data_IF_332524195678
#
_entry.id   IF_332524195678
#
_cell.length_a   1.000
_cell.length_b   1.000
_cell.length_c   1.000
_cell.angle_alpha   90.00
_cell.angle_beta   90.00
_cell.angle_gamma   90.00
#
_symmetry.space_group_name_H-M   'P 1'
#
loop_
_entity.id
_entity.type
_entity.pdbx_description
1 polymer ?
#
# COMPACT_ATOMS: atom_id res chain seq x y z
N UNK A 1 -7.13 36.42 -26.21
CA UNK A 1 -6.50 35.32 -25.35
C UNK A 1 -5.98 34.28 -26.37
N UNK A 2 -4.40 33.80 -26.49
CA UNK A 2 -4.38 33.03 -27.21
C UNK A 2 -3.88 31.69 -26.70
N UNK A 3 -4.35 30.38 -27.74
CA UNK A 3 -4.02 29.28 -27.71
C UNK A 3 -2.56 29.06 -26.84
N UNK A 4 -1.48 29.58 -26.67
CA UNK A 4 0.17 29.44 -26.57
C UNK A 4 0.17 29.45 -24.85
N UNK A 5 -0.81 30.81 -24.69
CA UNK A 5 -0.87 31.60 -23.15
C UNK A 5 -1.78 30.42 -22.12
N UNK A 6 -2.64 29.64 -22.66
CA UNK A 6 -3.24 28.55 -22.01
C UNK A 6 -2.38 27.38 -21.89
N UNK A 7 -1.68 26.76 -23.38
CA UNK A 7 -0.84 25.67 -22.95
C UNK A 7 0.59 25.81 -22.23
N UNK A 8 1.13 27.42 -21.74
CA UNK A 8 1.91 27.81 -21.18
C UNK A 8 1.47 27.63 -19.42
N UNK A 9 0.37 28.14 -19.22
CA UNK A 9 -0.32 28.16 -17.98
C UNK A 9 -1.12 26.56 -17.35
N UNK A 10 -1.49 25.63 -18.05
CA UNK A 10 -1.23 23.94 -18.32
C UNK A 10 -0.20 23.58 -17.76
N UNK A 11 1.41 23.88 -18.64
CA UNK A 11 2.22 23.28 -18.24
C UNK A 11 2.86 23.71 -17.16
N UNK A 12 2.84 25.01 -16.51
CA UNK A 12 3.24 25.63 -15.34
C UNK A 12 2.38 24.76 -14.07
N UNK A 13 0.83 24.57 -14.65
CA UNK A 13 0.13 23.63 -13.15
C UNK A 13 0.65 22.39 -13.13
N UNK A 14 1.19 21.78 -14.40
CA UNK A 14 1.57 19.95 -13.93
C UNK A 14 2.66 20.07 -13.62
N UNK A 15 4.08 20.99 -13.64
CA UNK A 15 5.24 21.00 -13.01
C UNK A 15 5.05 21.54 -11.34
N UNK A 16 4.12 22.19 -10.97
CA UNK A 16 3.38 22.43 -10.10
C UNK A 16 3.07 21.28 -9.01
N UNK A 17 2.29 20.78 -9.63
CA UNK A 17 1.78 19.05 -8.91
C UNK A 17 2.77 18.64 -8.98
N UNK A 18 4.09 18.20 -9.63
CA UNK A 18 4.99 17.36 -10.14
C UNK A 18 5.61 17.39 -8.83
N UNK A 19 6.00 19.02 -8.81
CA UNK A 19 6.79 19.21 -7.61
C UNK A 19 5.99 18.91 -6.27
N UNK A 20 4.70 19.45 -6.27
CA UNK A 20 3.85 19.40 -4.54
C UNK A 20 4.06 17.54 -4.26
N UNK A 21 3.61 16.68 -5.36
CA UNK A 21 3.52 14.81 -4.95
C UNK A 21 5.29 14.40 -4.88
N UNK A 22 6.48 15.51 -5.31
CA UNK A 22 7.69 14.58 -5.05
C UNK A 22 8.12 15.44 -3.49
N UNK A 23 7.37 15.87 -2.86
CA UNK A 23 7.48 16.85 -2.11
C UNK A 23 6.97 16.50 -0.59
N UNK A 24 6.06 15.20 -0.90
CA UNK A 24 4.61 14.78 0.15
C UNK A 24 5.15 13.14 -0.29
N UNK A 25 4.31 12.41 1.63
CA UNK A 25 4.32 11.03 1.39
C UNK A 25 5.93 10.67 1.52
N UNK A 26 6.83 11.26 2.06
CA UNK A 26 8.18 10.68 2.35
C UNK A 26 8.10 10.01 4.19
N UNK A 27 7.00 9.13 4.90
CA UNK A 27 6.65 8.79 5.66
C UNK A 27 5.78 8.23 5.48
N UNK A 28 5.68 6.52 6.31
CA UNK A 28 4.32 5.75 6.16
C UNK A 28 3.57 6.10 6.66
N UNK A 29 2.20 5.83 6.45
CA UNK A 29 1.29 5.86 7.39
C UNK A 29 1.08 5.66 8.90
N UNK A 30 0.38 5.90 9.81
CA UNK A 30 -0.29 5.42 10.84
C UNK A 30 -0.67 3.82 10.87
N UNK A 31 -0.86 3.48 10.14
CA UNK A 31 -1.84 2.06 9.14
C UNK A 31 -0.97 1.34 9.35
N UNK A 32 0.39 1.34 8.73
CA UNK A 32 1.41 0.58 8.67
C UNK A 32 2.13 0.10 10.13
N UNK A 33 1.78 0.59 11.10
CA UNK A 33 2.35 0.44 12.56
C UNK A 33 1.38 -0.63 13.08
N UNK A 34 2.09 -1.44 13.55
CA UNK A 34 1.26 -2.52 14.28
C UNK A 34 1.24 -2.06 16.01
N UNK A 35 -0.56 -1.96 16.21
CA UNK A 35 -0.96 -1.73 17.04
C UNK A 35 -0.69 -2.30 18.40
N UNK A 36 -0.02 -2.96 18.40
CA UNK A 36 0.44 -3.66 19.37
C UNK A 36 1.87 -2.90 20.56
N UNK A 37 2.79 -2.88 19.65
CA UNK A 37 3.89 -2.63 19.68
C UNK A 37 4.23 -1.30 18.98
N UNK A 38 3.53 -0.40 18.19
CA UNK A 38 3.49 0.88 17.97
C UNK A 38 4.52 1.22 16.87
N UNK A 39 5.49 0.18 16.42
CA UNK A 39 6.81 -0.19 15.39
C UNK A 39 5.72 -0.29 13.95
N UNK A 40 6.76 0.40 13.26
CA UNK A 40 6.33 0.36 11.64
C UNK A 40 6.56 -1.14 11.40
N UNK A 41 5.47 -1.48 10.38
CA UNK A 41 5.83 -3.28 9.87
C UNK A 41 6.64 -3.47 8.75
N UNK A 42 7.85 -4.35 8.42
CA UNK A 42 8.40 -4.48 7.92
C UNK A 42 7.85 -4.49 6.62
N UNK A 43 7.95 -4.21 4.79
CA UNK A 43 7.39 -4.06 3.84
C UNK A 43 7.69 -6.02 3.22
N UNK A 44 7.26 -6.36 2.49
CA UNK A 44 5.41 -6.07 2.00
C UNK A 44 4.82 -6.89 3.30
N UNK A 45 3.96 -5.55 3.63
CA UNK A 45 3.23 -5.38 5.08
C UNK A 45 2.43 -6.52 5.02
N UNK A 46 1.84 -6.72 4.12
CA UNK A 46 0.78 -8.05 3.94
C UNK A 46 1.81 -9.38 4.39
N UNK A 47 2.70 -9.42 4.16
CA UNK A 47 3.65 -10.70 4.35
C UNK A 47 3.84 -10.92 5.99
N UNK A 48 3.96 -9.93 6.94
CA UNK A 48 4.63 -9.47 7.98
C UNK A 48 3.70 -9.49 8.59
N UNK A 49 2.66 -9.61 8.49
CA UNK A 49 1.48 -9.09 9.75
C UNK A 49 -0.40 -9.84 9.16
N UNK A 50 -0.74 -9.56 9.98
CA UNK A 50 -2.39 -10.20 9.61
C UNK A 50 -3.23 -9.47 10.23
N UNK A 51 -4.29 -8.96 9.18
CA UNK A 51 -5.52 -8.10 9.59
C UNK A 51 -6.30 -8.74 10.15
N UNK A 52 -6.95 -8.22 11.73
CA UNK A 52 -7.69 -9.02 12.12
C UNK A 52 -9.14 -8.94 11.90
N UNK A 53 -9.96 -9.45 11.25
CA UNK A 53 -11.34 -9.45 10.50
C UNK A 53 -12.29 -8.73 11.90
N UNK A 54 -11.98 -9.16 13.46
CA UNK A 54 -12.53 -8.62 14.35
C UNK A 54 -12.51 -7.10 14.83
N UNK A 55 -11.18 -6.51 14.21
CA UNK A 55 -11.28 -5.36 14.49
C UNK A 55 -10.59 -4.48 13.00
N UNK A 56 -10.60 -4.88 12.37
CA UNK A 56 -9.05 -4.45 11.44
C UNK A 56 -7.80 -3.99 11.83
N UNK A 57 -7.50 -4.32 13.24
CA UNK A 57 -5.79 -4.17 12.87
C UNK A 57 -5.34 -5.08 12.30
N UNK A 58 -4.68 -4.40 11.97
CA UNK A 58 -3.46 -4.96 11.24
C UNK A 58 -1.92 -5.71 12.57
N UNK A 59 -2.09 -6.53 13.01
CA UNK A 59 -0.89 -7.25 14.07
C UNK A 59 0.11 -7.45 12.74
N UNK A 60 1.38 -7.27 13.37
CA UNK A 60 2.50 -7.91 12.92
C UNK A 60 2.70 -9.48 13.58
N UNK A 61 3.89 -10.73 12.66
CA UNK A 61 3.76 -11.71 12.73
C UNK A 61 4.43 -11.95 14.43
N UNK A 62 5.05 -10.60 14.72
CA UNK A 62 5.98 -10.72 16.07
C UNK A 62 4.89 -10.59 17.39
N UNK A 63 4.10 -10.00 17.30
CA UNK A 63 3.44 -9.75 18.52
C UNK A 63 2.12 -10.34 18.23
N UNK A 64 1.68 -11.28 17.03
CA UNK A 64 1.02 -12.36 16.87
C UNK A 64 1.74 -13.74 17.54
N UNK A 65 3.07 -14.03 17.30
CA UNK A 65 3.80 -15.31 18.07
C UNK A 65 3.69 -14.98 19.80
N UNK A 66 4.21 -13.66 20.03
CA UNK A 66 4.06 -13.26 21.41
C UNK A 66 3.22 -13.65 22.00
N UNK A 67 1.75 -13.43 21.34
CA UNK A 67 0.17 -13.52 22.04
C UNK A 67 -0.05 -15.10 21.53
N UNK A 68 0.62 -15.89 20.99
CA UNK A 68 0.30 -17.63 21.07
C UNK A 68 0.46 -17.85 22.48
N UNK A 69 2.14 -17.23 22.61
CA UNK A 69 2.68 -18.01 23.79
C UNK A 69 2.53 -17.62 24.90
N UNK A 70 1.50 -16.74 24.84
CA UNK A 70 0.48 -16.61 25.99
C UNK A 70 -0.64 -17.53 25.98
N UNK A 71 -0.91 -18.06 25.45
CA UNK A 71 -1.95 -18.85 25.63
C UNK A 71 -2.82 -18.14 24.56
N UNK A 72 -2.79 -17.32 23.80
CA UNK A 72 -3.97 -16.92 22.98
C UNK A 72 -4.60 -17.46 21.59
N UNK A 73 -4.74 -18.30 21.29
CA UNK A 73 -4.26 -18.94 20.45
C UNK A 73 -5.46 -19.31 19.18
N UNK A 74 -6.60 -19.10 20.04
CA UNK A 74 -8.45 -18.76 19.59
C UNK A 74 -8.70 -17.41 19.45
N UNK A 75 -7.80 -16.42 19.77
CA UNK A 75 -8.30 -14.96 19.66
C UNK A 75 -7.43 -14.31 19.44
N UNK A 76 -8.22 -12.68 18.75
CA UNK A 76 -7.60 -11.96 18.27
C UNK A 76 -6.22 -11.25 19.49
N UNK A 77 -5.03 -11.07 18.87
CA UNK A 77 -4.07 -10.53 20.02
C UNK A 77 -4.39 -9.01 20.53
N UNK A 78 -5.38 -8.72 19.37
CA UNK A 78 -5.85 -7.05 19.58
C UNK A 78 -6.55 -6.56 20.55
N UNK A 79 -8.14 -7.08 20.04
CA UNK A 79 -9.45 -7.32 20.22
C UNK A 79 -10.08 -8.38 20.96
N UNK A 80 -9.36 -9.24 21.55
CA UNK A 80 -9.65 -10.48 22.17
C UNK A 80 -10.77 -11.41 21.83
N UNK A 81 -11.77 -10.84 20.95
CA UNK A 81 -12.77 -11.20 20.36
C UNK A 81 -12.12 -12.88 19.71
N UNK A 82 -12.97 -14.12 19.77
CA UNK A 82 -12.82 -15.13 19.11
C UNK A 82 -12.06 -15.24 17.46
N UNK A 83 -11.36 -15.95 17.28
CA UNK A 83 -10.92 -15.99 15.62
C UNK A 83 -11.73 -16.76 14.90
N UNK A 84 -12.29 -16.36 14.17
CA UNK A 84 -13.62 -16.80 13.54
C UNK A 84 -13.61 -18.17 12.78
N UNK A 85 -14.47 -19.07 13.31
CA UNK A 85 -14.15 -20.64 12.85
C UNK A 85 -14.38 -20.62 11.07
N UNK A 86 -15.41 -20.18 10.68
CA UNK A 86 -15.78 -20.28 9.23
C UNK A 86 -15.74 -19.41 8.52
N UNK A 87 -15.82 -19.05 7.40
CA UNK A 87 -16.39 -17.96 6.52
C UNK A 87 -17.25 -17.10 6.33
N UNK A 88 -18.57 -17.84 6.67
CA UNK A 88 -19.51 -17.27 7.04
C UNK A 88 -19.33 -15.86 8.66
N UNK A 89 -19.30 -16.77 9.43
CA UNK A 89 -18.86 -15.39 10.78
C UNK A 89 -17.54 -14.84 10.41
N UNK A 90 -16.40 -15.05 9.59
CA UNK A 90 -15.46 -13.95 9.24
C UNK A 90 -16.42 -13.02 8.34
N UNK A 91 -17.03 -13.30 7.05
CA UNK A 91 -18.12 -12.44 6.36
C UNK A 91 -19.10 -11.52 7.12
N UNK A 92 -19.71 -12.10 8.35
CA UNK A 92 -20.30 -11.19 9.35
C UNK A 92 -19.68 -10.36 9.94
N UNK A 93 -18.68 -10.48 10.72
CA UNK A 93 -17.88 -9.49 11.31
C UNK A 93 -17.39 -8.33 10.33
N UNK A 94 -17.10 -8.41 8.84
CA UNK A 94 -16.89 -7.45 7.89
C UNK A 94 -17.79 -6.94 7.92
N UNK A 95 -18.87 -7.28 7.44
CA UNK A 95 -20.50 -6.42 7.39
C UNK A 95 -20.52 -5.78 8.75
N UNK A 96 -20.25 -6.16 9.50
CA UNK A 96 -21.18 -5.38 11.03
C UNK A 96 -19.68 -4.16 11.13
N UNK A 97 -19.00 -4.18 10.34
CA UNK A 97 -18.00 -2.95 10.19
C UNK A 97 -18.31 -2.22 8.83
N UNK A 98 -18.67 -2.82 7.27
CA UNK A 98 -18.96 -2.18 7.11
C UNK A 98 -20.31 -1.42 6.68
N UNK A 99 -21.43 -2.01 7.56
CA UNK A 99 -22.35 -0.68 8.25
C UNK A 99 -21.80 0.23 9.41
N UNK A 100 -20.57 0.10 9.60
CA UNK A 100 -20.51 1.39 10.67
C UNK A 100 -18.95 2.23 9.51
N UNK A 101 -19.49 2.14 7.82
CA UNK A 101 -18.01 2.70 7.09
C UNK A 101 -17.20 2.96 7.42
N UNK A 102 -16.63 1.89 8.04
CA UNK A 102 -15.10 0.98 7.92
C UNK A 102 -14.64 0.61 7.04
N UNK A 103 -13.66 1.74 6.17
CA UNK A 103 -12.73 1.93 5.38
C UNK A 103 -12.14 0.45 4.69
N UNK A 104 -11.33 0.20 5.85
CA UNK A 104 -10.49 -1.25 5.64
C UNK A 104 -11.80 -2.46 5.40
N UNK A 105 -12.76 -2.15 6.56
CA UNK A 105 -13.78 -3.26 6.68
C UNK A 105 -14.45 -3.37 4.57
N UNK A 106 -14.70 -2.08 4.40
CA UNK A 106 -15.27 -2.26 2.72
C UNK A 106 -14.47 -2.58 1.86
N UNK A 107 -13.31 -2.41 1.85
CA UNK A 107 -11.85 -2.73 1.14
C UNK A 107 -11.88 -3.85 1.42
N UNK A 108 -11.80 -4.53 2.31
CA UNK A 108 -11.41 -5.92 2.32
C UNK A 108 -12.79 -7.22 2.11
N UNK A 109 -14.42 -6.31 1.82
CA UNK A 109 -15.37 -6.74 1.11
C UNK A 109 -15.25 -6.90 -0.10
N UNK A 110 -14.54 -5.63 -0.65
CA UNK A 110 -14.50 -5.72 -1.94
C UNK A 110 -12.84 -6.30 -2.90
N UNK A 111 -12.28 -6.64 -2.30
CA UNK A 111 -11.11 -8.18 -2.12
C UNK A 111 -11.98 -8.88 -2.47
N UNK A 112 -13.00 -9.36 -1.15
CA UNK A 112 -13.65 -10.58 -0.97
C UNK A 112 -14.74 -11.22 -2.25
N UNK A 113 -14.93 -9.83 -3.24
CA UNK A 113 -15.83 -9.78 -3.73
C UNK A 113 -14.94 -9.82 -5.52
N UNK A 114 -13.83 -9.60 -5.48
CA UNK A 114 -12.76 -9.08 -7.13
C UNK A 114 -12.46 -10.69 -7.15
N UNK A 115 -12.24 -11.55 -5.67
CA UNK A 115 -11.48 -12.64 -6.18
C UNK A 115 -12.40 -14.02 -5.78
N UNK A 116 -13.87 -13.56 -5.59
CA UNK A 116 -14.65 -14.92 -4.94
C UNK A 116 -14.49 -15.69 -3.83
N UNK A 117 -13.99 -14.95 -2.74
CA UNK A 117 -13.79 -15.97 -0.74
C UNK A 117 -14.88 -16.18 -0.97
N UNK A 118 -14.28 -16.50 0.18
CA UNK A 118 -15.48 -17.27 1.12
C UNK A 118 -16.99 -17.32 0.99
N UNK A 119 -16.91 -18.22 0.37
CA UNK A 119 -18.37 -18.43 -0.36
C UNK A 119 -18.86 -17.35 -1.26
N UNK A 120 -18.36 -16.14 -1.51
CA UNK A 120 -19.03 -15.16 -2.09
C UNK A 120 -18.58 -15.82 -3.43
N UNK A 121 -19.56 -15.50 -4.58
CA UNK A 121 -19.21 -15.39 -6.03
C UNK A 121 -18.42 -14.48 -6.29
N UNK A 122 -17.20 -14.60 -7.40
CA UNK A 122 -16.79 -13.34 -8.58
C UNK A 122 -17.70 -12.29 -8.80
N UNK A 123 -17.26 -11.21 -8.34
CA UNK A 123 -18.22 -10.14 -8.71
C UNK A 123 -17.36 -8.88 -8.70
N UNK A 124 -16.41 -8.37 -9.77
CA UNK A 124 -15.58 -7.19 -9.66
C UNK A 124 -15.89 -6.05 -10.17
N UNK A 125 -17.48 -5.67 -11.03
CA UNK A 125 -17.95 -4.41 -10.25
C UNK A 125 -18.33 -4.16 -9.29
N UNK A 126 -18.82 -4.83 -8.57
CA UNK A 126 -19.11 -4.46 -7.08
C UNK A 126 -17.89 -4.53 -6.26
N UNK A 127 -16.53 -5.18 -6.58
CA UNK A 127 -15.66 -4.92 -5.91
C UNK A 127 -14.78 -3.77 -5.97
N UNK A 128 -15.23 -3.08 -7.15
CA UNK A 128 -14.67 -1.81 -7.55
C UNK A 128 -15.66 -0.32 -6.62
N UNK A 129 -16.95 -0.66 -7.20
CA UNK A 129 -18.08 0.02 -6.18
C UNK A 129 -17.24 0.09 -4.84
N UNK A 130 -17.12 -1.31 -4.13
CA UNK A 130 -16.60 -1.15 -2.78
C UNK A 130 -15.07 -0.31 -2.48
N UNK A 131 -13.89 -0.39 -3.14
CA UNK A 131 -13.14 0.07 -3.67
C UNK A 131 -13.08 1.77 -3.79
N UNK A 132 -14.07 2.10 -4.27
CA UNK A 132 -14.10 3.37 -4.69
C UNK A 132 -15.29 3.78 -3.41
N UNK A 133 -15.87 3.52 -2.57
CA UNK A 133 -16.28 3.96 -1.36
C UNK A 133 -15.78 3.80 -0.53
N UNK A 134 -14.48 2.78 -0.53
CA UNK A 134 -13.44 2.90 0.80
C UNK A 134 -12.43 3.81 0.98
N UNK A 135 -12.50 4.09 -0.73
CA UNK A 135 -10.94 5.61 -0.89
C UNK A 135 -11.25 6.96 -0.38
N UNK A 136 -12.81 7.26 -0.93
CA UNK A 136 -13.85 8.15 -0.43
C UNK A 136 -13.37 8.43 0.71
N UNK A 137 -13.58 7.15 1.80
CA UNK A 137 -13.66 7.13 3.34
C UNK A 137 -12.09 7.46 3.95
N UNK A 138 -11.05 7.26 2.78
CA UNK A 138 -10.03 7.53 3.12
C UNK A 138 -8.81 6.14 2.63
N UNK A 139 -9.18 4.79 2.77
CA UNK A 139 -8.06 4.08 2.72
C UNK A 139 -7.66 4.05 1.18
N UNK A 140 -5.88 4.02 1.48
CA UNK A 140 -5.00 4.48 0.65
C UNK A 140 -4.98 3.15 0.35
N UNK A 141 -4.56 1.61 0.94
CA UNK A 141 -5.32 0.26 0.03
C UNK A 141 -6.36 0.35 -1.31
N UNK A 142 -7.35 1.21 -0.69
CA UNK A 142 -8.58 0.88 -1.86
C UNK A 142 -8.35 2.10 -2.90
N UNK A 143 -7.30 2.95 -2.33
CA UNK A 143 -6.75 3.68 -3.81
C UNK A 143 -5.82 3.08 -4.34
N UNK A 144 -4.65 2.15 -4.12
CA UNK A 144 -4.13 1.57 -4.35
C UNK A 144 -4.55 0.33 -5.74
N UNK A 145 -5.77 -0.40 -5.18
CA UNK A 145 -6.29 -1.34 -5.72
C UNK A 145 -7.07 -0.35 -7.17
N UNK A 146 -7.50 0.33 -7.25
CA UNK A 146 -8.02 1.24 -8.08
C UNK A 146 -7.22 1.78 -8.78
N UNK A 147 -6.38 2.16 -8.28
CA UNK A 147 -4.94 2.36 -8.61
C UNK A 147 -4.64 1.64 -10.49
N UNK A 148 -4.16 0.34 -9.81
CA UNK A 148 -3.83 -0.56 -10.21
C UNK A 148 -4.69 -1.27 -11.33
N UNK A 149 -6.30 -0.93 -11.00
CA UNK A 149 -6.97 -1.90 -11.76
C UNK A 149 -7.40 -0.58 -13.05
N UNK A 150 -7.06 0.35 -12.89
CA UNK A 150 -7.42 1.29 -13.98
C UNK A 150 -6.42 1.58 -14.73
N UNK A 151 -5.02 1.12 -14.22
CA UNK A 151 -3.98 1.22 -14.86
C UNK A 151 -3.79 0.59 -15.96
N UNK A 152 -3.87 -1.20 -15.61
CA UNK A 152 -3.82 -2.28 -16.49
C UNK A 152 -5.34 -2.71 -16.90
N UNK A 153 -6.37 -1.89 -16.68
CA UNK A 153 -7.77 -2.79 -17.11
C UNK A 153 -8.26 -4.25 -16.66
N UNK A 154 -7.99 -4.12 -15.46
CA UNK A 154 -8.56 -5.58 -14.19
C UNK A 154 -9.31 -5.02 -14.16
N UNK A 155 -9.76 -6.17 -15.02
CA UNK A 155 -11.73 -6.19 -14.39
C UNK A 155 -12.38 -5.15 -14.61
N UNK A 156 -12.24 -4.11 -15.02
CA UNK A 156 -12.84 -2.82 -15.73
C UNK A 156 -12.07 -2.39 -17.08
N UNK A 157 -12.47 -1.36 -18.13
CA UNK A 157 -12.02 -0.37 -18.95
C UNK A 157 -10.99 0.33 -18.21
N UNK A 158 -10.02 -0.07 -19.13
CA UNK A 158 -8.80 0.79 -18.82
C UNK A 158 -8.57 2.11 -18.86
N UNK A 159 -8.57 2.74 -18.16
CA UNK A 159 -8.50 4.72 -17.76
C UNK A 159 -7.00 4.90 -16.93
N UNK A 160 -5.99 4.91 -17.70
CA UNK A 160 -4.30 5.01 -17.47
C UNK A 160 -4.40 6.51 -16.55
N UNK A 161 -5.06 7.54 -17.06
CA UNK A 161 -5.22 8.93 -16.03
C UNK A 161 -6.00 8.33 -14.92
N UNK A 162 -7.13 7.94 -14.97
CA UNK A 162 -7.55 7.51 -13.22
C UNK A 162 -7.19 6.71 -12.43
N UNK A 163 -6.45 5.75 -13.58
CA UNK A 163 -5.56 5.01 -12.52
C UNK A 163 -4.07 5.50 -11.41
N UNK A 164 -3.82 6.56 -12.62
CA UNK A 164 -2.63 7.60 -12.16
C UNK A 164 -2.91 8.56 -10.86
N UNK A 165 -4.04 8.82 -10.91
CA UNK A 165 -4.80 9.99 -10.12
C UNK A 165 -4.87 9.03 -9.15
N UNK A 166 -5.74 7.73 -8.67
CA UNK A 166 -5.90 7.18 -7.56
C UNK A 166 -4.58 6.84 -6.88
N UNK A 167 -3.38 6.27 -7.68
CA UNK A 167 -2.36 5.86 -7.50
C UNK A 167 -1.49 7.62 -6.27
N UNK A 168 -1.62 8.69 -7.16
CA UNK A 168 -1.28 10.06 -6.61
C UNK A 168 -1.84 10.09 -5.04
N UNK A 169 -3.06 10.06 -5.08
CA UNK A 169 -3.79 10.35 -4.00
C UNK A 169 -3.25 9.39 -2.62
N UNK A 170 -3.24 8.16 -3.10
CA UNK A 170 -2.11 7.12 -1.60
C UNK A 170 -0.78 7.48 -1.47
N UNK A 171 -0.41 7.63 -2.77
CA UNK A 171 1.34 7.93 -2.40
C UNK A 171 1.56 9.71 -1.50
N UNK A 172 0.84 10.40 -1.92
CA UNK A 172 1.13 11.65 -0.98
C UNK A 172 0.50 11.69 -0.08
N UNK A 173 0.16 10.37 0.85
CA UNK A 173 -0.30 10.32 2.16
C UNK A 173 0.62 9.28 2.43
N UNK A 174 1.60 8.85 1.90
CA UNK A 174 2.95 7.79 1.78
C UNK A 174 2.61 6.19 1.75
N UNK A 175 1.69 6.04 0.85
CA UNK A 175 1.55 4.66 0.58
C UNK A 175 2.59 4.13 -0.02
N UNK A 176 3.23 3.44 0.08
CA UNK A 176 4.66 2.51 -0.49
C UNK A 176 4.41 1.82 -1.73
N UNK A 177 3.54 1.23 -1.97
CA UNK A 177 3.55 0.58 -3.35
C UNK A 177 2.54 2.03 -4.18
N UNK A 178 1.91 2.57 -3.75
CA UNK A 178 1.27 3.04 -4.85
C UNK A 178 2.65 4.02 -5.63
N UNK A 179 3.24 4.54 -4.70
CA UNK A 179 4.68 5.49 -4.49
C UNK A 179 5.56 4.72 -5.94
N UNK A 180 5.75 3.36 -5.23
CA UNK A 180 6.37 2.41 -6.27
C UNK A 180 6.16 2.01 -7.49
N UNK A 181 4.12 1.99 -8.15
CA UNK A 181 3.65 2.17 -9.12
C UNK A 181 3.99 2.98 -9.82
N UNK A 182 4.07 4.54 -8.94
CA UNK A 182 3.88 5.94 -9.86
C UNK A 182 5.52 5.67 -10.74
N UNK A 183 6.08 5.43 -10.41
CA UNK A 183 7.82 5.35 -10.87
C UNK A 183 7.81 3.96 -11.53
N UNK A 184 7.05 3.44 -11.96
CA UNK A 184 6.78 2.07 -12.78
C UNK A 184 5.90 2.81 -14.14
N UNK A 185 5.21 3.92 -13.83
CA UNK A 185 4.42 4.38 -14.73
C UNK A 185 5.27 5.90 -15.28
N UNK A 186 5.86 6.07 -14.65
CA UNK A 186 7.13 7.12 -15.39
C UNK A 186 7.96 6.69 -16.24
N UNK A 187 8.64 5.17 -15.84
CA UNK A 187 9.54 4.58 -16.56
C UNK A 187 8.99 4.11 -17.68
N UNK A 188 7.65 3.66 -17.81
CA UNK A 188 6.87 3.15 -19.06
C UNK A 188 6.67 4.42 -19.89
N UNK A 189 6.53 5.35 -19.65
CA UNK A 189 6.41 6.94 -20.47
C UNK A 189 7.76 7.63 -20.69
N UNK A 190 8.84 7.05 -20.47
CA UNK A 190 10.25 7.32 -20.53
C UNK A 190 10.85 8.63 -19.86
N UNK A 191 10.02 8.95 -18.89
CA UNK A 191 10.48 9.80 -17.87
C UNK A 191 10.89 9.28 -16.50
N UNK A 192 12.34 8.78 -16.82
CA UNK A 192 13.38 7.89 -15.97
C UNK A 192 14.02 8.35 -15.11
N UNK A 193 13.81 9.87 -15.12
CA UNK A 193 14.96 10.59 -13.77
C UNK A 193 13.41 10.75 -13.00
N UNK A 194 12.21 11.38 -13.56
CA UNK A 194 11.51 10.82 -12.59
C UNK A 194 10.70 9.68 -11.75
N UNK A 195 10.96 8.69 -12.74
CA UNK A 195 10.66 7.12 -12.50
C UNK A 195 11.75 7.18 -10.77
N UNK A 196 13.04 7.77 -10.96
CA UNK A 196 14.06 7.21 -9.99
C UNK A 196 13.82 8.02 -8.69
N UNK A 197 13.27 9.50 -9.05
CA UNK A 197 12.56 10.03 -8.10
C UNK A 197 11.76 9.81 -6.87
N UNK A 198 10.72 8.80 -7.31
CA UNK A 198 9.56 7.93 -6.92
C UNK A 198 9.99 6.40 -6.34
N UNK A 199 10.74 6.04 -7.09
CA UNK A 199 11.43 5.06 -6.34
C UNK A 199 12.55 5.36 -5.35
N UNK A 200 13.05 6.32 -5.44
CA UNK A 200 14.18 7.03 -4.10
C UNK A 200 13.23 6.98 -2.93
N UNK A 201 11.84 7.57 -2.97
CA UNK A 201 11.09 8.00 -1.87
C UNK A 201 10.25 6.75 -1.49
N UNK A 202 9.93 5.52 -2.11
CA UNK A 202 9.36 4.34 -1.78
C UNK A 202 11.02 3.59 -1.08
N UNK A 203 11.50 3.61 -1.74
CA UNK A 203 13.28 2.81 -1.24
C UNK A 203 13.55 3.25 0.28
N UNK A 204 13.47 4.42 0.38
CA UNK A 204 13.51 5.56 1.63
C UNK A 204 12.34 5.08 2.95
N UNK A 205 11.06 4.70 2.30
CA UNK A 205 10.43 3.98 3.29
C UNK A 205 10.71 1.71 3.66
N UNK A 206 11.53 2.03 2.62
CA UNK A 206 12.14 0.71 3.02
C UNK A 206 11.16 -0.57 2.13
N UNK A 207 10.89 -0.05 0.92
CA UNK A 207 10.75 -0.71 -0.28
C UNK A 207 11.55 -1.03 -1.33
N UNK A 208 11.99 -2.18 -1.12
CA UNK A 208 13.18 -3.08 -1.65
C UNK A 208 12.41 -3.35 -3.13
N UNK A 209 11.79 -3.71 -4.08
CA UNK A 209 11.24 -3.45 -4.92
C UNK A 209 11.98 -2.14 -5.80
N UNK A 210 11.79 -1.07 -5.41
CA UNK A 210 11.65 0.05 -5.99
C UNK A 210 13.72 0.28 -5.61
N UNK A 211 14.12 -0.15 -4.50
CA UNK A 211 15.59 0.00 -4.29
C UNK A 211 15.83 -1.15 -5.49
N UNK A 212 15.21 -2.10 -5.78
CA UNK A 212 16.12 -2.93 -7.35
C UNK A 212 16.03 -2.23 -8.55
N UNK A 213 14.64 -1.36 -8.70
CA UNK A 213 14.52 -0.61 -9.99
C UNK A 213 15.45 0.23 -10.15
N UNK A 214 15.85 1.49 -8.85
CA UNK A 214 16.75 2.16 -9.08
C UNK A 214 18.43 1.51 -9.17
N UNK A 215 18.80 0.31 -9.13
CA UNK A 215 20.09 -0.40 -9.06
C UNK A 215 19.77 -0.66 -10.64
N UNK A 216 18.90 -0.99 -11.46
CA UNK A 216 18.61 -1.36 -12.74
C UNK A 216 19.18 -0.28 -13.40
N UNK A 217 17.89 0.99 -13.47
CA UNK A 217 18.75 2.44 -13.55
C UNK A 217 19.72 2.95 -13.43
N UNK A 218 20.45 2.62 -12.63
CA UNK A 218 22.07 2.81 -12.68
C UNK A 218 22.75 1.87 -13.63
N UNK A 219 22.79 0.75 -13.75
CA UNK A 219 23.08 -0.18 -14.49
C UNK A 219 22.94 0.17 -16.05
N UNK A 220 21.94 0.85 -16.34
CA UNK A 220 21.11 1.58 -17.77
C UNK A 220 22.25 2.82 -17.98
N UNK A 221 22.72 3.68 -16.32
CA UNK A 221 22.92 4.48 -16.83
C UNK A 221 22.06 5.98 -16.56
N UNK A 222 20.46 5.37 -16.20
CA UNK A 222 19.89 6.38 -16.22
C UNK A 222 19.91 7.34 -14.75
N UNK A 223 20.68 5.90 -13.33
CA UNK A 223 20.57 6.99 -12.46
C UNK A 223 22.14 7.06 -11.91
N UNK A 224 22.46 7.79 -11.16
CA UNK A 224 23.62 8.35 -10.69
C UNK A 224 24.05 7.17 -9.39
N UNK A 225 25.55 7.33 -9.48
CA UNK A 225 26.25 6.36 -8.60
C UNK A 225 25.60 7.20 -6.87
N UNK A 226 25.16 8.50 -7.12
CA UNK A 226 24.63 9.25 -5.69
C UNK A 226 23.71 8.82 -5.37
N UNK A 227 22.54 8.77 -6.61
CA UNK A 227 21.03 8.57 -6.10
C UNK A 227 20.98 7.07 -5.72
N UNK A 228 22.27 5.99 -6.21
CA UNK A 228 21.54 4.90 -5.76
C UNK A 228 22.28 5.16 -4.43
N UNK A 229 23.54 5.10 -4.05
CA UNK A 229 24.11 5.23 -2.95
C UNK A 229 23.21 5.56 -2.01
N UNK A 230 22.20 6.77 -2.39
CA UNK A 230 21.48 7.35 -1.08
C UNK A 230 20.16 6.59 -1.04
N UNK A 231 19.67 5.52 -1.89
CA UNK A 231 18.58 4.93 -1.87
C UNK A 231 19.03 3.77 -0.86
N UNK A 232 19.78 3.44 -1.45
CA UNK A 232 21.09 2.15 -0.20
C UNK A 232 20.91 2.40 1.10
N UNK A 233 21.29 3.78 1.24
CA UNK A 233 21.05 4.54 2.49
C UNK A 233 20.21 3.97 3.52
N UNK A 234 19.09 4.72 2.66
CA UNK A 234 17.86 5.51 3.46
C UNK A 234 17.22 4.36 3.41
N UNK A 235 17.01 2.69 2.36
CA UNK A 235 16.55 1.82 2.46
C UNK A 235 16.89 1.06 3.86
N UNK A 236 18.56 1.07 3.90
CA UNK A 236 18.77 -0.24 5.03
C UNK A 236 18.54 0.69 6.41
N UNK A 237 18.57 1.79 6.37
CA UNK A 237 17.80 3.07 8.24
C UNK A 237 16.43 2.89 8.37
N UNK A 238 15.29 2.36 7.19
CA UNK A 238 14.31 2.06 7.22
C UNK A 238 13.83 0.45 7.53
N UNK A 239 14.79 -0.32 7.29
CA UNK A 239 14.44 -1.61 7.85
C UNK A 239 15.33 -2.12 8.77
N UNK A 240 16.11 -1.16 9.36
CA UNK A 240 16.83 -0.88 10.72
C UNK A 240 15.63 -0.75 11.75
N UNK A 241 15.08 0.28 11.39
CA UNK A 241 13.86 0.80 12.51
C UNK A 241 12.68 -0.16 12.14
N UNK A 242 12.74 -0.85 11.77
CA UNK A 242 11.93 -2.06 11.37
C UNK A 242 12.22 -3.03 12.09
N UNK A 243 13.49 -3.37 12.69
CA UNK A 243 13.85 -4.50 13.47
C UNK A 243 13.02 -5.14 14.44
N UNK A 244 12.62 -6.45 15.14
CA UNK A 244 11.92 -6.63 15.97
C UNK A 244 12.50 -7.72 16.30
N UNK A 245 12.83 -8.16 17.62
CA UNK A 245 13.57 -9.67 17.99
C UNK A 245 12.67 -10.98 17.46
N UNK A 246 10.74 -10.59 18.19
CA UNK A 246 10.10 -11.13 18.01
C UNK A 246 9.67 -11.41 16.69
N UNK A 247 9.69 -10.27 15.43
CA UNK A 247 9.38 -10.22 14.10
C UNK A 247 10.65 -11.23 13.55
N UNK A 248 11.59 -11.56 13.91
CA UNK A 248 12.95 -11.89 13.81
C UNK A 248 12.38 -13.60 13.66
N UNK A 249 12.11 -13.54 15.01
CA UNK A 249 11.72 -15.13 15.08
C UNK A 249 10.51 -15.59 14.97
N UNK A 250 9.63 -15.01 14.70
CA UNK A 250 8.34 -15.23 13.80
C UNK A 250 8.72 -15.72 12.55
N UNK A 251 9.65 -15.03 11.78
CA UNK A 251 10.40 -15.34 10.62
C UNK A 251 10.71 -16.77 10.56
N UNK A 252 12.12 -16.99 11.63
CA UNK A 252 12.87 -18.04 11.59
C UNK A 252 11.76 -19.31 11.62
N UNK A 253 10.38 -19.16 12.27
CA UNK A 253 9.39 -19.79 12.68
C UNK A 253 8.16 -20.10 11.42
N UNK A 254 8.64 -19.67 10.47
CA UNK A 254 6.98 -19.38 9.55
C UNK A 254 5.60 -18.97 9.98
N UNK A 255 6.17 -17.70 10.67
CA UNK A 255 4.49 -17.39 11.42
C UNK A 255 3.94 -16.70 10.50
#
# INVERSE_FOLDING_TARGET
MSNMAAAALADSAARNLERALMASGHDRPEVDRCPICFDLIELPVKNQSKINVCCLKRVCNGCILAARRRGMNGRCPFCRTAIPADDAFTLALVNKRVHKKDADAIKVLGEQYYFGLRGLTKDVPRAIELWTEAAELGSLDAHYELGNSYYHGHGVEEDMPGGVHHLQQAAVQGHVESRHMLGAVEYDNGNYELAVQHWMISAKMGDEYSLNEIKEMFMEGHATKAQYANALLGYRDAVEEMKSPQREEAKRLGV
#
